data_IF_356289101763
#
_entry.id   IF_356289101763
#
_cell.length_a   1.000
_cell.length_b   1.000
_cell.length_c   1.000
_cell.angle_alpha   90.00
_cell.angle_beta   90.00
_cell.angle_gamma   90.00
#
_symmetry.space_group_name_H-M   'P 1'
#
loop_
_entity.id
_entity.type
_entity.pdbx_description
1 polymer ?
#
# COMPACT_ATOMS: atom_id res chain seq x y z
N UNK A 1 -9.15 -43.74 -16.23
CA UNK A 1 -8.34 -43.19 -15.85
C UNK A 1 -7.16 -42.02 -16.29
N UNK A 2 -6.49 -43.07 -17.71
CA UNK A 2 -5.70 -42.26 -18.19
C UNK A 2 -6.56 -41.15 -19.16
N UNK A 3 -7.83 -40.88 -19.54
CA UNK A 3 -8.08 -39.97 -20.27
C UNK A 3 -8.73 -38.69 -19.35
N UNK A 4 -8.87 -39.12 -18.25
CA UNK A 4 -9.19 -38.37 -16.96
C UNK A 4 -7.89 -37.20 -17.06
N UNK A 5 -6.88 -37.85 -16.10
CA UNK A 5 -5.82 -37.44 -16.61
C UNK A 5 -4.89 -36.31 -17.48
N UNK A 6 -5.24 -36.70 -18.25
CA UNK A 6 -4.74 -35.84 -19.68
C UNK A 6 -5.95 -34.84 -19.71
N UNK A 7 -7.05 -34.89 -19.31
CA UNK A 7 -7.79 -33.77 -19.46
C UNK A 7 -7.37 -32.32 -18.54
N UNK A 8 -7.20 -33.47 -17.09
CA UNK A 8 -7.41 -32.69 -15.96
C UNK A 8 -5.61 -31.73 -16.47
N UNK A 9 -4.65 -32.91 -16.81
CA UNK A 9 -3.25 -31.64 -17.62
C UNK A 9 -3.84 -30.58 -18.42
N UNK A 10 -4.58 -30.99 -19.24
CA UNK A 10 -4.63 -29.80 -20.56
C UNK A 10 -5.49 -28.77 -19.78
N UNK A 11 -6.68 -29.11 -18.44
CA UNK A 11 -6.86 -27.87 -17.83
C UNK A 11 -6.15 -26.86 -17.14
N UNK A 12 -4.93 -27.86 -16.38
CA UNK A 12 -3.51 -26.95 -15.90
C UNK A 12 -3.26 -26.21 -16.56
N UNK A 13 -2.92 -26.87 -18.03
CA UNK A 13 -1.83 -26.12 -19.09
C UNK A 13 -2.64 -24.79 -19.59
N UNK A 14 -4.23 -24.92 -19.98
CA UNK A 14 -5.17 -24.05 -20.32
C UNK A 14 -5.18 -22.59 -19.13
N UNK A 15 -5.33 -23.41 -17.92
CA UNK A 15 -5.60 -22.39 -16.53
C UNK A 15 -4.09 -21.42 -16.67
N UNK A 16 -3.28 -21.85 -16.91
CA UNK A 16 -1.73 -21.95 -16.61
C UNK A 16 -1.55 -20.22 -18.13
N UNK A 17 -1.45 -20.66 -19.05
CA UNK A 17 -1.55 -19.92 -20.29
C UNK A 17 -2.98 -18.66 -19.99
N UNK A 18 -3.79 -19.14 -19.84
CA UNK A 18 -4.99 -17.79 -19.48
C UNK A 18 -4.18 -16.84 -18.43
N UNK A 19 -3.54 -17.17 -17.34
CA UNK A 19 -2.69 -16.30 -16.31
C UNK A 19 -1.64 -15.60 -16.81
N UNK A 20 -0.91 -16.45 -17.48
CA UNK A 20 0.04 -15.08 -18.48
C UNK A 20 -0.35 -14.41 -19.13
N UNK A 21 -1.26 -14.69 -20.43
CA UNK A 21 -2.19 -13.74 -20.86
C UNK A 21 -2.68 -12.82 -20.55
N UNK A 22 -3.41 -12.82 -19.04
CA UNK A 22 -3.71 -12.00 -18.03
C UNK A 22 -2.84 -10.72 -17.93
N UNK A 23 -1.73 -11.58 -17.43
CA UNK A 23 -0.93 -10.91 -16.96
C UNK A 23 0.47 -10.06 -17.64
N UNK A 24 0.57 -10.43 -19.65
CA UNK A 24 1.75 -9.90 -19.99
C UNK A 24 0.55 -9.00 -21.13
N UNK A 25 -1.11 -8.76 -20.42
CA UNK A 25 -1.89 -7.44 -21.27
C UNK A 25 -2.06 -6.49 -20.11
N UNK A 26 -2.00 -6.59 -18.73
CA UNK A 26 -1.99 -6.00 -17.68
C UNK A 26 -0.27 -5.37 -17.65
N UNK A 27 0.30 -6.05 -17.78
CA UNK A 27 1.88 -5.32 -18.10
C UNK A 27 2.16 -4.71 -19.32
N UNK A 28 1.04 -4.66 -20.01
CA UNK A 28 1.34 -3.70 -21.27
C UNK A 28 0.81 -2.30 -21.19
N UNK A 29 -0.20 -1.83 -20.01
CA UNK A 29 -0.70 -0.60 -19.70
C UNK A 29 0.37 0.10 -18.52
N UNK A 30 0.88 -0.88 -17.59
CA UNK A 30 2.05 -0.25 -17.31
C UNK A 30 3.15 0.27 -17.49
N UNK A 31 3.39 -0.40 -18.90
CA UNK A 31 4.81 -0.38 -19.26
C UNK A 31 4.60 0.94 -20.83
N UNK A 32 3.20 0.83 -20.86
CA UNK A 32 2.89 1.99 -22.08
C UNK A 32 3.68 3.32 -22.40
N UNK A 33 3.95 2.94 -23.95
CA UNK A 33 5.09 4.37 -23.85
C UNK A 33 4.62 6.03 -23.92
N UNK A 34 3.42 6.05 -24.43
CA UNK A 34 2.34 7.32 -24.49
C UNK A 34 1.09 6.92 -24.63
N UNK A 35 0.30 7.84 -24.39
CA UNK A 35 -0.94 8.20 -24.51
C UNK A 35 -1.69 6.55 -25.19
N UNK A 36 -1.28 7.41 -26.90
CA UNK A 36 -1.78 6.53 -28.11
C UNK A 36 -2.01 4.74 -27.91
N UNK A 37 -0.81 4.73 -27.53
CA UNK A 37 -0.31 2.84 -26.89
C UNK A 37 -1.45 2.70 -25.43
N UNK A 38 -0.99 3.44 -24.80
CA UNK A 38 -1.61 3.40 -23.16
C UNK A 38 -3.54 3.22 -23.98
N UNK A 39 -4.18 3.99 -24.92
CA UNK A 39 -5.01 3.62 -25.36
C UNK A 39 -5.78 2.84 -25.68
N UNK A 40 -5.08 1.67 -26.85
CA UNK A 40 -5.03 0.91 -27.66
C UNK A 40 -4.39 -0.42 -26.73
N UNK A 41 -3.39 -0.50 -25.74
CA UNK A 41 -3.62 -1.76 -24.96
C UNK A 41 -5.42 -1.82 -23.51
N UNK A 42 -5.54 -0.66 -23.13
CA UNK A 42 -6.80 -0.57 -22.42
C UNK A 42 -7.94 -1.25 -23.34
N UNK A 43 -8.10 -0.50 -24.86
CA UNK A 43 -9.11 -1.31 -25.54
C UNK A 43 -9.11 -2.47 -26.07
N UNK A 44 -7.77 -3.14 -26.07
CA UNK A 44 -7.63 -4.70 -26.03
C UNK A 44 -8.08 -5.32 -24.88
N UNK A 45 -7.92 -5.21 -23.75
CA UNK A 45 -8.53 -5.46 -22.32
C UNK A 45 -9.93 -5.30 -22.11
N UNK A 46 -10.07 -4.00 -23.05
CA UNK A 46 -11.71 -4.14 -22.53
C UNK A 46 -12.55 -4.81 -23.32
N UNK A 47 -11.92 -5.20 -25.03
CA UNK A 47 -13.02 -6.15 -25.72
C UNK A 47 -13.14 -7.18 -25.44
N UNK A 48 -11.71 -8.13 -24.20
CA UNK A 48 -11.59 -9.05 -24.03
C UNK A 48 -12.09 -9.56 -22.15
N UNK A 49 -12.62 -7.75 -21.91
CA UNK A 49 -12.46 -8.51 -20.62
C UNK A 49 -13.42 -9.45 -19.77
N UNK A 50 -14.56 -9.69 -20.64
CA UNK A 50 -15.36 -10.89 -20.29
C UNK A 50 -14.49 -12.53 -19.99
N UNK A 51 -13.96 -12.43 -20.70
CA UNK A 51 -12.80 -13.64 -21.42
C UNK A 51 -11.64 -13.91 -19.84
N UNK A 52 -11.08 -12.71 -19.63
CA UNK A 52 -9.74 -12.41 -18.73
C UNK A 52 -9.86 -12.04 -17.61
N UNK A 53 -11.36 -11.29 -17.28
CA UNK A 53 -11.24 -11.66 -15.71
C UNK A 53 -12.33 -12.64 -15.62
N UNK A 54 -12.06 -13.47 -15.39
CA UNK A 54 -13.32 -14.89 -15.00
C UNK A 54 -12.75 -15.49 -13.86
N UNK A 55 -11.42 -15.37 -12.90
CA UNK A 55 -11.27 -15.64 -11.76
C UNK A 55 -11.16 -14.63 -10.83
N UNK A 56 -10.95 -15.06 -9.64
CA UNK A 56 -10.73 -14.88 -8.38
C UNK A 56 -8.98 -13.67 -8.93
N UNK A 57 -8.07 -14.51 -8.83
CA UNK A 57 -6.62 -14.26 -8.90
C UNK A 57 -6.84 -13.19 -10.55
N UNK A 58 -7.13 -13.23 -11.66
CA UNK A 58 -7.66 -12.71 -12.41
C UNK A 58 -7.98 -11.23 -12.02
N UNK A 59 -9.18 -11.31 -11.02
CA UNK A 59 -9.43 -9.35 -10.53
C UNK A 59 -8.39 -8.96 -9.92
N UNK A 60 -7.96 -10.20 -9.28
CA UNK A 60 -6.34 -9.55 -7.70
C UNK A 60 -5.61 -8.70 -9.10
N UNK A 61 -4.79 -9.07 -10.06
CA UNK A 61 -3.77 -9.11 -11.28
C UNK A 61 -4.31 -7.89 -11.51
N UNK A 62 -5.53 -7.65 -11.76
CA UNK A 62 -6.42 -6.22 -12.44
C UNK A 62 -6.47 -4.95 -11.08
N UNK A 63 -6.65 -5.69 -10.21
CA UNK A 63 -6.62 -4.53 -8.78
C UNK A 63 -5.07 -4.25 -8.58
N UNK A 64 -4.28 -4.67 -8.34
CA UNK A 64 -2.73 -4.69 -8.50
C UNK A 64 -2.28 -3.98 -9.51
N UNK A 65 -3.12 -3.68 -10.80
CA UNK A 65 -2.70 -2.92 -12.13
C UNK A 65 -3.11 -1.54 -11.91
N UNK A 66 -4.38 -1.87 -11.56
CA UNK A 66 -5.29 -0.32 -10.92
C UNK A 66 -4.38 0.44 -10.50
N UNK A 67 -4.10 0.24 -8.92
CA UNK A 67 -2.93 0.55 -8.06
C UNK A 67 -2.06 1.23 -8.41
N UNK A 68 -1.13 0.60 -9.49
CA UNK A 68 -0.08 0.58 -10.24
C UNK A 68 -0.48 1.98 -11.36
N UNK A 69 -0.96 1.78 -12.09
CA UNK A 69 -1.44 2.99 -12.73
C UNK A 69 -1.98 4.38 -11.90
N UNK A 70 -3.24 4.09 -10.79
CA UNK A 70 -2.82 5.23 -9.63
C UNK A 70 -1.54 6.06 -9.36
N UNK A 71 -0.71 5.04 -8.64
CA UNK A 71 0.28 5.93 -8.52
C UNK A 71 1.25 6.37 -9.56
N UNK A 72 1.04 5.93 -10.96
CA UNK A 72 2.29 6.73 -12.39
C UNK A 72 1.29 7.61 -12.50
N UNK A 73 -0.38 7.96 -12.16
CA UNK A 73 -0.43 9.45 -12.53
C UNK A 73 -1.39 8.69 -13.93
N UNK A 74 -1.75 7.37 -14.26
CA UNK A 74 -2.17 7.18 -16.02
C UNK A 74 -3.69 6.57 -14.97
N UNK A 75 -4.52 6.75 -14.09
CA UNK A 75 -5.54 6.42 -13.59
C UNK A 75 -6.78 7.86 -14.01
N UNK A 76 -6.47 8.74 -13.63
CA UNK A 76 -7.05 9.77 -13.75
C UNK A 76 -6.51 10.99 -14.77
N UNK A 77 -7.66 11.72 -15.42
CA UNK A 77 -6.92 12.63 -16.41
C UNK A 77 -6.23 13.78 -15.53
N UNK A 78 -5.34 14.25 -16.03
CA UNK A 78 -4.31 15.64 -15.63
C UNK A 78 -5.30 16.72 -15.57
N UNK A 79 -5.63 17.93 -14.46
CA UNK A 79 -5.75 19.21 -15.29
C UNK A 79 -5.08 20.09 -14.64
N UNK A 80 -5.13 21.15 -15.80
CA UNK A 80 -3.82 22.26 -15.78
C UNK A 80 -4.15 23.39 -14.87
N UNK A 81 -5.40 23.31 -14.36
CA UNK A 81 -5.52 24.00 -13.17
C UNK A 81 -5.59 23.84 -11.97
N UNK A 82 -4.94 22.68 -12.01
CA UNK A 82 -4.44 22.00 -10.36
C UNK A 82 -2.97 22.95 -10.13
N UNK A 83 -3.15 23.60 -9.20
CA UNK A 83 -2.12 23.95 -8.40
C UNK A 83 -0.82 22.97 -8.27
N UNK A 84 -0.13 22.64 -8.64
CA UNK A 84 0.88 21.89 -9.16
C UNK A 84 1.66 21.55 -7.56
N UNK A 85 2.08 20.25 -7.59
CA UNK A 85 2.34 19.93 -6.54
C UNK A 85 3.95 20.23 -5.90
N UNK A 86 4.26 21.41 -6.31
CA UNK A 86 5.53 22.17 -6.15
C UNK A 86 5.26 23.14 -4.94
N UNK A 87 3.70 23.61 -5.15
CA UNK A 87 3.41 24.91 -3.95
C UNK A 87 3.59 23.88 -2.66
N UNK A 88 2.24 23.01 -2.92
CA UNK A 88 2.32 21.89 -1.70
C UNK A 88 3.65 21.87 -1.17
N UNK A 89 4.67 21.37 -1.58
CA UNK A 89 6.38 20.87 -1.17
C UNK A 89 6.46 21.76 -0.43
N UNK A 90 6.39 23.29 -1.26
CA UNK A 90 6.78 24.79 -0.02
C UNK A 90 6.14 24.98 1.16
N UNK A 91 4.74 24.41 1.42
CA UNK A 91 4.24 24.06 2.81
C UNK A 91 4.37 23.06 3.47
N UNK A 92 4.72 22.01 2.72
CA UNK A 92 5.12 20.96 3.45
C UNK A 92 6.57 21.51 4.20
N UNK A 93 7.47 21.88 3.61
CA UNK A 93 8.44 21.91 4.25
C UNK A 93 8.47 23.16 5.20
N UNK A 94 7.96 24.31 5.26
CA UNK A 94 8.03 25.32 6.22
C UNK A 94 7.22 24.35 7.57
N UNK A 95 6.03 23.69 7.30
CA UNK A 95 5.15 22.95 7.97
C UNK A 95 6.36 22.04 8.77
N UNK A 96 7.21 21.23 8.43
CA UNK A 96 8.01 20.00 8.60
C UNK A 96 9.05 20.81 9.61
N UNK A 97 9.76 22.29 9.09
CA UNK A 97 10.59 22.48 10.13
C UNK A 97 10.21 23.21 11.25
N UNK A 98 8.58 23.95 11.58
CA UNK A 98 8.29 23.60 12.55
C UNK A 98 8.19 22.81 13.65
N UNK A 99 7.47 21.52 13.42
CA UNK A 99 7.34 20.27 14.13
C UNK A 99 8.67 19.79 14.30
N UNK A 100 9.86 20.29 13.69
CA UNK A 100 11.33 19.77 13.86
C UNK A 100 11.70 20.50 14.73
N UNK A 101 11.58 21.79 15.09
CA UNK A 101 11.61 22.61 16.55
C UNK A 101 11.09 22.60 17.50
N UNK A 102 9.58 22.21 17.38
CA UNK A 102 8.61 21.68 18.85
C UNK A 102 9.54 20.39 19.25
N UNK A 103 9.69 19.39 18.71
CA UNK A 103 10.01 18.18 18.83
C UNK A 103 11.24 17.98 19.63
N UNK A 104 12.36 19.37 19.11
CA UNK A 104 13.55 19.24 19.14
C UNK A 104 14.47 17.90 18.35
N UNK A 105 14.26 17.88 17.77
CA UNK A 105 14.51 16.95 16.38
C UNK A 105 15.15 17.30 15.68
N UNK A 106 16.21 18.80 15.46
CA UNK A 106 16.70 19.05 14.15
C UNK A 106 18.09 18.46 14.22
N UNK A 107 18.19 17.32 14.93
CA UNK A 107 19.51 16.87 14.72
C UNK A 107 19.52 15.55 13.23
N UNK A 108 17.98 15.70 12.82
CA UNK A 108 17.30 15.01 11.72
C UNK A 108 18.39 15.14 10.69
N UNK A 109 19.08 14.86 9.92
CA UNK A 109 19.85 14.70 8.38
C UNK A 109 18.74 15.28 7.59
N UNK A 110 18.32 16.34 6.54
CA UNK A 110 17.69 16.41 5.91
C UNK A 110 17.91 15.30 4.41
N UNK A 111 17.23 14.21 4.07
CA UNK A 111 17.96 13.59 3.02
C UNK A 111 17.64 14.23 1.44
N UNK A 112 18.75 14.39 0.53
CA UNK A 112 18.89 15.10 -0.42
C UNK A 112 17.53 14.59 -1.71
N UNK A 113 16.84 15.26 -2.26
CA UNK A 113 16.56 14.68 -3.41
C UNK A 113 17.54 14.37 -4.50
N UNK A 114 18.90 14.72 -3.78
CA UNK A 114 19.86 13.94 -4.90
C UNK A 114 20.30 12.63 -4.51
N UNK A 115 19.80 12.08 -4.03
CA UNK A 115 20.09 10.53 -2.95
C UNK A 115 19.23 9.26 -3.74
N UNK A 116 18.40 10.32 -4.97
CA UNK A 116 17.05 9.62 -5.40
C UNK A 116 18.25 9.02 -7.18
N UNK A 117 19.14 8.16 -6.99
CA UNK A 117 19.85 8.11 -8.22
C UNK A 117 18.82 7.35 -9.22
N UNK A 118 17.43 7.09 -8.90
CA UNK A 118 17.11 5.97 -10.16
C UNK A 118 15.97 6.29 -9.75
N UNK A 119 14.81 7.09 -10.64
CA UNK A 119 13.45 7.26 -10.44
C UNK A 119 12.62 5.90 -11.04
N UNK A 120 11.86 5.52 -10.51
CA UNK A 120 10.91 4.51 -10.90
C UNK A 120 10.54 4.57 -12.63
N UNK A 121 9.72 5.58 -12.64
CA UNK A 121 8.83 6.21 -14.03
C UNK A 121 9.00 7.67 -13.72
N UNK A 122 8.66 7.85 -15.04
CA UNK A 122 8.01 9.06 -15.12
C UNK A 122 6.76 9.65 -14.35
N UNK A 123 6.63 10.74 -14.50
CA UNK A 123 5.37 11.26 -13.59
C UNK A 123 4.77 12.22 -14.49
N UNK A 124 3.47 12.64 -14.26
CA UNK A 124 2.93 13.40 -15.12
C UNK A 124 3.53 15.19 -14.42
N UNK A 125 3.25 15.80 -15.51
CA UNK A 125 3.62 17.42 -15.26
C UNK A 125 2.69 17.93 -13.93
N UNK A 126 3.05 18.66 -13.18
CA UNK A 126 3.07 19.15 -12.02
C UNK A 126 3.14 18.27 -11.03
N UNK A 127 3.18 17.02 -10.76
CA UNK A 127 3.83 16.14 -9.90
C UNK A 127 5.44 16.37 -9.45
N UNK A 128 5.56 15.97 -8.02
CA UNK A 128 6.54 15.99 -7.94
C UNK A 128 7.89 15.01 -7.06
N UNK A 129 8.53 14.25 -7.51
CA UNK A 129 8.89 13.37 -6.89
C UNK A 129 10.45 13.61 -5.66
N UNK A 130 10.03 13.54 -4.19
CA UNK A 130 10.22 13.52 -3.15
C UNK A 130 10.59 12.79 -2.44
N UNK A 131 11.53 12.67 -1.28
CA UNK A 131 11.60 11.67 -0.32
C UNK A 131 10.62 11.49 0.57
N UNK A 132 10.48 10.87 0.89
CA UNK A 132 9.21 10.30 2.36
C UNK A 132 9.78 11.02 3.11
N UNK A 133 10.95 11.02 3.79
CA UNK A 133 11.05 12.04 4.81
C UNK A 133 10.61 13.38 4.83
N UNK A 134 10.99 13.89 3.63
CA UNK A 134 10.51 15.30 2.74
C UNK A 134 8.99 15.69 2.99
N UNK A 135 8.44 14.65 2.66
CA UNK A 135 6.91 14.94 2.88
C UNK A 135 6.47 14.57 4.35
N UNK A 136 6.75 13.49 5.04
CA UNK A 136 6.61 13.39 6.26
C UNK A 136 7.14 13.09 7.33
N UNK A 137 6.87 13.56 8.90
CA UNK A 137 7.30 13.60 9.49
C UNK A 137 7.05 11.82 10.17
N UNK A 138 8.84 11.14 10.04
CA UNK A 138 9.03 9.77 10.76
C UNK A 138 9.69 9.55 11.94
N UNK A 139 9.14 8.34 12.57
CA UNK A 139 9.03 8.22 13.81
C UNK A 139 9.02 6.83 14.36
N UNK A 140 9.73 6.54 14.85
CA UNK A 140 9.73 5.02 15.31
C UNK A 140 9.08 4.95 17.07
N UNK A 141 8.50 3.81 17.15
CA UNK A 141 7.94 3.19 18.34
C UNK A 141 8.46 3.01 19.47
N UNK A 142 8.00 2.47 20.93
CA UNK A 142 8.84 2.33 22.35
C UNK A 142 9.48 1.03 21.72
N UNK A 143 10.80 0.98 22.36
CA UNK A 143 11.47 0.02 22.57
C UNK A 143 10.82 -0.54 23.94
N UNK A 144 10.87 -2.11 23.65
CA UNK A 144 10.77 -2.91 25.03
C UNK A 144 12.07 -3.17 25.99
N UNK A 145 11.73 -3.17 27.23
CA UNK A 145 13.02 -3.86 27.61
C UNK A 145 13.99 -3.09 28.17
N UNK A 146 13.37 -1.51 28.27
CA UNK A 146 14.67 -0.45 28.59
C UNK A 146 14.17 -0.38 30.05
N UNK A 147 15.44 0.18 30.64
CA UNK A 147 15.26 0.77 32.33
C UNK A 147 13.98 2.09 32.51
N UNK A 148 13.25 1.36 33.72
CA UNK A 148 12.16 2.84 33.83
C UNK A 148 12.42 3.07 34.80
N UNK A 149 13.23 2.61 35.65
CA UNK A 149 13.22 3.40 37.39
C UNK A 149 13.40 4.68 37.57
N UNK A 150 12.43 5.36 38.34
CA UNK A 150 12.28 6.54 39.21
C UNK A 150 11.86 7.93 38.47
N UNK A 151 10.64 7.34 37.51
CA UNK A 151 9.69 7.77 36.37
C UNK A 151 8.10 7.27 36.70
N UNK A 152 7.22 8.27 36.33
CA UNK A 152 5.87 7.78 36.69
C UNK A 152 5.44 7.09 35.42
N UNK A 153 4.98 5.74 35.73
CA UNK A 153 4.23 5.23 34.61
C UNK A 153 3.30 5.05 34.10
N UNK A 154 2.87 4.88 32.86
CA UNK A 154 1.67 4.24 32.50
C UNK A 154 1.50 3.23 31.52
N UNK A 155 0.15 2.91 31.60
CA UNK A 155 -0.22 1.64 30.65
C UNK A 155 -0.92 2.08 29.87
N UNK A 156 -0.32 1.74 28.84
CA UNK A 156 -1.60 1.90 27.29
C UNK A 156 -1.25 0.92 26.50
N UNK A 157 -2.43 0.50 25.74
CA UNK A 157 -2.37 -0.27 24.24
C UNK A 157 -0.92 -0.61 23.34
N UNK A 158 -0.52 -0.94 22.49
CA UNK A 158 0.17 -0.38 21.43
C UNK A 158 0.33 -1.98 20.50
N UNK A 159 0.52 -1.43 19.16
CA UNK A 159 0.69 -2.02 17.96
C UNK A 159 2.12 -2.76 18.13
N UNK A 160 1.88 -3.97 17.18
CA UNK A 160 3.19 -4.58 17.26
C UNK A 160 2.96 -5.05 15.37
N UNK A 161 4.36 -5.38 14.74
CA UNK A 161 4.38 -6.08 13.67
C UNK A 161 3.27 -6.54 13.45
N UNK A 162 2.20 -7.66 13.90
CA UNK A 162 1.72 -8.82 13.65
C UNK A 162 0.45 -7.51 13.50
N UNK A 163 -0.14 -6.32 14.04
CA UNK A 163 -1.24 -6.16 13.88
C UNK A 163 -1.38 -5.17 12.49
N UNK A 164 -0.17 -4.91 11.95
CA UNK A 164 -0.32 -4.02 10.39
C UNK A 164 -0.02 -4.69 9.60
N UNK A 165 -0.85 -4.91 8.11
CA UNK A 165 -1.43 -5.50 7.36
C UNK A 165 -1.16 -4.53 6.16
N UNK A 166 -1.77 -4.69 4.48
CA UNK A 166 -1.40 -3.72 4.11
C UNK A 166 -3.07 -3.88 3.65
N UNK A 167 -2.99 -2.17 3.41
CA UNK A 167 -4.35 -1.83 3.64
C UNK A 167 -5.14 -1.81 5.12
N UNK A 168 -5.16 -2.60 6.06
CA UNK A 168 -5.63 -2.56 7.13
C UNK A 168 -4.93 -3.13 8.17
N UNK A 169 -5.48 -3.09 9.09
CA UNK A 169 -5.17 -3.05 10.92
C UNK A 169 -6.11 -4.54 11.34
N UNK A 170 -5.23 -5.08 12.08
CA UNK A 170 -5.70 -6.63 12.64
C UNK A 170 -5.26 -6.10 14.48
N UNK A 171 -6.69 -5.92 14.57
CA UNK A 171 -7.12 -5.79 16.13
C UNK A 171 -8.14 -6.38 17.19
N UNK A 172 -7.89 -7.79 16.54
CA UNK A 172 -8.56 -8.67 17.83
C UNK A 172 -7.44 -9.13 18.87
N UNK A 173 -6.14 -8.91 18.85
CA UNK A 173 -5.45 -9.04 19.77
C UNK A 173 -4.26 -7.99 20.16
N UNK A 174 -4.64 -7.30 20.78
CA UNK A 174 -3.90 -6.07 21.09
C UNK A 174 -3.37 -5.99 23.12
N UNK A 175 -1.70 -5.66 22.71
CA UNK A 175 -1.18 -5.90 24.08
C UNK A 175 -0.92 -4.39 24.58
N UNK A 176 -0.60 -4.40 25.85
CA UNK A 176 -0.45 -3.39 26.47
C UNK A 176 1.21 -3.18 26.53
N UNK A 177 1.55 -1.80 26.97
CA UNK A 177 3.43 -1.52 27.43
C UNK A 177 3.38 -0.24 28.58
N UNK A 178 4.05 -0.72 29.06
CA UNK A 178 4.55 0.44 30.43
C UNK A 178 5.40 1.39 29.88
N UNK A 179 4.93 2.47 30.01
CA UNK A 179 5.89 3.84 29.37
C UNK A 179 5.97 5.04 30.71
N UNK A 180 7.35 6.03 30.24
CA UNK A 180 7.21 7.00 31.37
C UNK A 180 6.23 7.79 30.57
N UNK A 181 5.36 8.68 32.06
CA UNK A 181 3.99 9.39 31.29
C UNK A 181 4.55 10.59 30.47
N UNK A 182 5.94 11.08 30.64
CA UNK A 182 6.31 12.54 29.98
C UNK A 182 7.05 12.10 28.51
N UNK A 183 6.56 10.77 28.24
CA UNK A 183 6.88 9.96 26.88
C UNK A 183 6.04 10.00 25.99
N UNK A 184 4.74 9.73 27.10
CA UNK A 184 2.84 9.15 26.10
C UNK A 184 3.05 10.09 25.25
N UNK A 185 2.82 11.22 24.67
CA UNK A 185 2.82 12.28 23.51
C UNK A 185 3.54 12.16 22.31
N UNK A 186 5.01 11.75 22.86
CA UNK A 186 6.09 10.97 21.74
C UNK A 186 5.98 10.12 20.54
N UNK A 187 5.11 9.10 21.37
CA UNK A 187 4.61 7.50 21.23
C UNK A 187 2.96 6.94 20.56
N UNK A 188 2.44 8.56 20.82
CA UNK A 188 0.96 8.52 20.68
C UNK A 188 0.08 8.92 19.46
N UNK A 189 -0.32 7.75 18.98
CA UNK A 189 -0.92 7.65 17.32
C UNK A 189 -1.98 8.68 17.26
N UNK A 190 -2.43 9.41 15.85
CA UNK A 190 -3.57 9.87 15.53
C UNK A 190 -3.51 9.80 14.52
N UNK A 191 -5.13 10.08 14.15
CA UNK A 191 -6.24 10.00 13.22
C UNK A 191 -5.11 10.46 11.40
N UNK A 192 -5.30 9.59 11.00
CA UNK A 192 -4.51 9.70 9.77
C UNK A 192 -2.81 9.52 9.78
N UNK A 193 -2.40 9.03 11.12
CA UNK A 193 -1.05 8.40 10.87
C UNK A 193 -0.70 7.38 10.02
N UNK A 194 0.40 6.89 9.51
CA UNK A 194 0.78 6.01 8.49
C UNK A 194 1.51 4.86 9.46
N UNK A 195 0.95 4.27 9.56
CA UNK A 195 2.22 2.40 10.50
C UNK A 195 2.74 1.99 9.28
N UNK A 196 3.86 1.79 9.55
CA UNK A 196 4.73 1.02 8.40
C UNK A 196 5.77 -0.20 9.10
N UNK A 197 5.47 -1.21 8.67
CA UNK A 197 6.14 -2.15 9.57
C UNK A 197 7.95 -2.27 8.92
N UNK A 198 8.30 -2.10 10.14
CA UNK A 198 9.92 -2.86 9.49
C UNK A 198 10.53 -3.57 8.83
N UNK A 199 10.19 -5.22 9.10
CA UNK A 199 10.23 -6.37 9.15
C UNK A 199 9.55 -7.07 9.15
N UNK A 200 9.57 -8.42 8.49
CA UNK A 200 9.20 -9.91 8.18
C UNK A 200 9.64 -10.40 7.35
N UNK A 201 8.56 -11.53 6.76
CA UNK A 201 8.57 -12.11 5.43
C UNK A 201 9.33 -10.88 4.46
N UNK A 202 10.41 -11.54 3.09
CA UNK A 202 10.60 -10.72 2.33
C UNK A 202 9.67 -9.69 1.67
N UNK A 203 8.24 -10.28 1.77
CA UNK A 203 7.77 -9.78 0.65
C UNK A 203 6.74 -9.21 1.84
N UNK A 204 6.76 -9.05 3.04
CA UNK A 204 6.10 -8.11 4.04
C UNK A 204 6.30 -7.09 4.86
N UNK A 205 8.19 -6.73 3.93
CA UNK A 205 8.97 -5.06 4.51
C UNK A 205 7.67 -4.26 4.08
N UNK A 206 7.64 -3.38 4.92
CA UNK A 206 6.84 -2.30 4.76
C UNK A 206 5.81 -2.13 4.04
N UNK A 207 5.08 -2.99 4.95
CA UNK A 207 3.58 -3.52 4.75
C UNK A 207 3.02 -2.01 5.58
N UNK A 208 1.71 -1.12 5.09
CA UNK A 208 1.18 0.07 5.28
C UNK A 208 -0.01 0.06 5.88
N UNK A 209 -0.50 0.79 6.76
CA UNK A 209 -1.65 1.18 7.04
C UNK A 209 -2.10 2.44 7.75
N UNK A 210 -3.27 2.48 7.60
CA UNK A 210 -3.73 3.98 8.27
C UNK A 210 -4.51 3.59 9.47
N UNK A 211 -3.76 4.22 10.76
CA UNK A 211 -4.25 4.85 12.09
C UNK A 211 -5.74 5.63 11.91
N UNK A 212 -6.62 5.35 12.10
CA UNK A 212 -7.90 5.97 12.04
C UNK A 212 -8.77 6.12 13.55
N UNK A 213 -8.12 5.96 14.92
CA UNK A 213 -7.98 6.57 16.17
C UNK A 213 -8.99 4.54 16.43
N UNK A 214 -8.91 3.92 15.74
CA UNK A 214 -9.20 2.69 17.01
C UNK A 214 -9.51 2.53 17.49
N UNK A 215 -8.78 2.54 18.69
CA UNK A 215 -8.03 2.42 20.04
C UNK A 215 -7.86 3.77 20.93
N UNK A 216 -8.56 4.41 21.77
CA UNK A 216 -8.08 5.62 22.50
C UNK A 216 -6.88 5.38 23.47
N UNK A 217 -5.91 6.58 22.70
CA UNK A 217 -4.61 6.10 23.92
C UNK A 217 -3.32 4.99 23.22
N UNK A 218 -3.85 4.30 21.96
CA UNK A 218 -2.71 3.58 21.28
C UNK A 218 -1.24 4.11 20.85
N UNK A 219 -0.22 3.32 21.14
CA UNK A 219 0.86 3.21 20.87
C UNK A 219 1.34 2.24 19.86
N UNK A 220 2.81 2.65 19.33
CA UNK A 220 3.10 1.77 18.41
C UNK A 220 4.91 1.21 19.06
N UNK A 221 4.88 -0.23 18.74
CA UNK A 221 6.57 -0.66 19.17
C UNK A 221 7.49 -0.13 17.80
N UNK A 222 8.26 -0.14 18.46
CA UNK A 222 9.84 0.44 17.35
C UNK A 222 9.88 -0.38 16.37
N UNK A 223 9.70 -1.06 16.21
CA UNK A 223 9.26 -2.33 14.93
C UNK A 223 8.01 -1.89 13.80
N UNK A 224 7.53 -0.93 14.17
CA UNK A 224 6.23 -0.17 13.98
C UNK A 224 6.62 1.20 13.43
N UNK A 225 6.96 1.62 12.54
CA UNK A 225 7.40 2.96 12.12
C UNK A 225 5.75 3.74 12.16
N UNK A 226 5.93 4.99 12.88
CA UNK A 226 4.74 5.82 12.56
C UNK A 226 5.44 7.38 11.46
N UNK A 227 4.81 7.42 9.86
CA UNK A 227 4.91 8.32 9.45
C UNK A 227 3.48 9.51 9.39
N UNK A 228 3.74 10.62 10.02
CA UNK A 228 2.31 11.52 9.84
C UNK A 228 2.90 12.84 9.42
N UNK A 229 1.54 13.06 8.62
CA UNK A 229 1.57 14.58 7.92
C UNK A 229 1.83 15.83 8.92
N UNK A 230 2.72 16.70 8.29
CA UNK A 230 2.93 17.66 8.95
C UNK A 230 1.86 19.06 8.41
N UNK A 231 0.96 19.09 7.77
CA UNK A 231 0.22 19.85 7.25
C UNK A 231 -1.39 18.69 7.33
N UNK A 232 -2.54 20.12 7.57
CA UNK A 232 -3.49 19.33 7.13
C UNK A 232 -4.34 18.99 5.74
N UNK A 233 -3.17 19.87 4.54
CA UNK A 233 -3.29 19.68 3.63
C UNK A 233 -2.84 18.34 2.83
N UNK A 234 -3.54 17.11 3.33
CA UNK A 234 -2.91 16.07 3.00
C UNK A 234 -4.10 14.94 2.90
N UNK A 235 -3.86 14.04 1.82
CA UNK A 235 -4.98 12.90 1.83
C UNK A 235 -4.39 11.43 1.66
N UNK A 236 -4.10 10.62 3.05
CA UNK A 236 -3.14 9.74 3.69
C UNK A 236 -3.69 8.75 2.95
N UNK A 237 -4.64 8.15 2.53
CA UNK A 237 -5.04 7.41 1.51
C UNK A 237 -4.06 7.23 -0.01
N UNK A 238 -3.61 8.43 -0.13
CA UNK A 238 -2.81 8.42 -1.64
C UNK A 238 -1.37 7.48 -1.12
N UNK A 239 -1.17 8.46 0.23
CA UNK A 239 0.11 7.22 0.97
C UNK A 239 0.24 5.92 0.78
N UNK A 240 -1.10 5.63 1.62
CA UNK A 240 -1.24 4.52 1.92
C UNK A 240 -1.14 3.50 0.76
N UNK A 241 -2.06 4.06 -0.54
CA UNK A 241 -1.82 3.33 -1.89
C UNK A 241 -0.60 2.92 -2.64
N UNK A 242 0.18 4.36 -2.32
CA UNK A 242 1.63 4.30 -2.78
C UNK A 242 2.50 3.41 -2.03
N UNK A 243 2.81 3.56 -0.70
CA UNK A 243 3.27 2.84 -0.34
C UNK A 243 3.04 0.99 -0.14
N UNK A 244 2.24 0.51 -0.18
CA UNK A 244 1.77 -0.72 -0.58
C UNK A 244 1.84 -1.05 -2.19
N UNK A 245 2.04 -0.08 -3.20
CA UNK A 245 2.34 -0.19 -4.58
C UNK A 245 3.33 -1.34 -4.67
N UNK A 246 3.37 -1.62 -5.92
CA UNK A 246 4.28 -2.76 -6.20
C UNK A 246 5.77 -1.61 -6.44
N UNK A 247 5.94 -0.94 -6.97
CA UNK A 247 7.01 0.14 -6.78
C UNK A 247 7.83 0.22 -5.54
N UNK A 248 6.73 0.53 -4.49
CA UNK A 248 7.25 0.98 -2.90
C UNK A 248 8.17 -0.63 -2.62
N UNK A 249 7.05 -2.03 -2.87
CA UNK A 249 7.40 -2.46 -2.18
C UNK A 249 8.81 -3.41 -2.91
N UNK A 250 8.82 -3.26 -4.15
CA UNK A 250 10.65 -3.23 -4.72
C UNK A 250 11.39 -2.54 -4.24
N UNK A 251 11.14 -1.06 -3.88
CA UNK A 251 12.22 -0.42 -2.96
C UNK A 251 12.30 -1.44 -2.03
N UNK A 252 11.51 -1.53 -0.86
CA UNK A 252 11.80 -1.84 0.29
C UNK A 252 12.12 -3.01 -0.02
N UNK A 253 11.76 -4.21 -1.09
CA UNK A 253 12.71 -5.43 -0.83
C UNK A 253 13.86 -5.51 -1.54
N UNK A 254 14.53 -4.62 -1.82
CA UNK A 254 15.93 -4.17 -2.65
C UNK A 254 16.74 -3.28 -1.97
N UNK A 255 16.44 -2.88 -0.78
CA UNK A 255 17.10 -2.33 0.41
C UNK A 255 17.04 -2.96 1.46
N UNK A 256 16.22 -3.43 1.61
CA UNK A 256 16.25 -4.63 3.30
C UNK A 256 17.63 -5.09 3.14
N UNK A 257 18.01 -5.50 4.24
CA UNK A 257 19.32 -6.68 5.20
C UNK A 257 18.24 -7.58 5.21
N UNK A 258 18.77 -8.89 4.78
CA UNK A 258 18.61 -10.41 4.57
C UNK A 258 19.50 -10.85 5.57
N UNK A 259 18.41 -11.69 6.72
CA UNK A 259 18.92 -12.91 6.95
C UNK A 259 18.26 -14.08 6.72
N UNK A 260 18.68 -15.14 7.09
CA UNK A 260 18.06 -16.73 6.62
C UNK A 260 16.42 -16.85 6.69
N UNK A 261 16.05 -16.53 7.41
CA UNK A 261 14.61 -15.96 7.58
C UNK A 261 13.80 -14.71 7.98
N UNK A 262 14.38 -13.62 7.58
CA UNK A 262 14.25 -12.24 8.03
C UNK A 262 14.29 -11.55 7.15
N UNK A 263 14.09 -10.35 6.85
CA UNK A 263 13.94 -8.91 6.17
C UNK A 263 13.29 -7.56 6.79
N UNK A 264 14.66 -6.92 6.61
CA UNK A 264 14.29 -5.50 7.71
C UNK A 264 14.54 -4.38 6.80
N UNK A 265 13.97 -3.06 6.96
CA UNK A 265 14.52 -2.06 6.53
C UNK A 265 14.77 -1.15 8.03
N UNK A 266 15.70 -0.35 8.11
CA UNK A 266 15.84 0.47 9.03
C UNK A 266 15.45 1.70 8.48
N UNK A 267 15.10 2.88 9.82
CA UNK A 267 14.21 4.25 9.46
C UNK A 267 15.49 4.77 8.63
N UNK A 268 16.39 5.24 8.28
CA UNK A 268 17.06 5.25 7.04
C UNK A 268 16.91 5.35 5.49
N UNK A 269 16.47 3.97 5.89
CA UNK A 269 15.92 3.35 4.40
C UNK A 269 14.68 3.84 4.03
N UNK A 270 13.60 3.60 5.21
CA UNK A 270 11.98 4.04 5.54
C UNK A 270 12.18 5.55 5.05
N UNK A 271 13.16 6.35 5.28
CA UNK A 271 13.09 7.97 5.41
C UNK A 271 13.58 8.18 3.54
N UNK A 272 14.35 7.50 3.01
CA UNK A 272 14.96 7.58 2.07
C UNK A 272 14.32 6.99 0.74
N UNK A 273 12.89 6.55 1.06
CA UNK A 273 11.69 5.89 -0.28
C UNK A 273 11.54 6.91 -1.33
N UNK A 274 11.73 6.84 -2.49
CA UNK A 274 11.15 7.87 -3.39
C UNK A 274 9.59 8.23 -2.97
N UNK A 275 8.88 9.09 -3.49
CA UNK A 275 7.78 9.40 -2.49
C UNK A 275 7.22 10.15 -4.22
N UNK A 276 5.99 10.05 -5.26
CA UNK A 276 5.68 10.92 -6.10
C UNK A 276 4.47 11.80 -5.43
N UNK A 277 4.69 13.03 -4.86
CA UNK A 277 3.53 13.52 -4.70
C UNK A 277 3.06 14.50 -5.65
N UNK A 278 1.71 13.76 -6.20
CA UNK A 278 0.68 14.10 -7.00
C UNK A 278 0.40 16.07 -6.31
N UNK A 279 -0.45 16.69 -7.21
CA UNK A 279 -1.20 17.62 -6.91
C UNK A 279 -2.37 17.39 -5.99
N UNK A 280 -2.77 18.37 -5.25
CA UNK A 280 -3.48 17.72 -3.91
C UNK A 280 -5.04 17.45 -4.87
N UNK A 281 -5.69 18.18 -4.82
CA UNK A 281 -6.88 17.92 -5.86
C UNK A 281 -7.22 16.53 -6.31
N UNK A 282 -5.88 16.62 -7.39
CA UNK A 282 -6.11 15.49 -8.14
C UNK A 282 -5.42 13.92 -6.65
N UNK A 283 -4.75 14.03 -5.93
CA UNK A 283 -5.00 13.12 -4.81
C UNK A 283 -6.00 13.03 -4.63
N UNK A 284 -6.84 13.35 -3.97
CA UNK A 284 -8.15 13.35 -3.64
C UNK A 284 -8.66 12.66 -5.03
N UNK A 285 -8.76 12.94 -6.43
CA UNK A 285 -9.56 12.53 -7.34
C UNK A 285 -9.16 10.56 -7.53
N UNK A 286 -7.66 10.33 -7.34
CA UNK A 286 -6.86 9.20 -7.26
C UNK A 286 -7.77 8.41 -6.62
N UNK A 287 -7.34 9.33 -5.47
CA UNK A 287 -8.13 8.20 -4.00
C UNK A 287 -9.82 7.83 -4.26
N UNK A 288 -10.62 8.75 -4.93
CA UNK A 288 -11.87 8.16 -4.90
C UNK A 288 -12.37 7.70 -6.32
N UNK A 289 -11.55 7.48 -6.88
CA UNK A 289 -11.32 6.53 -8.30
C UNK A 289 -11.08 5.41 -7.95
N UNK A 290 -10.24 5.22 -7.24
CA UNK A 290 -9.44 3.87 -6.49
C UNK A 290 -10.91 3.16 -5.84
N UNK A 291 -11.38 3.97 -5.05
CA UNK A 291 -12.27 3.29 -4.15
C UNK A 291 -13.66 2.91 -5.34
N UNK A 292 -13.79 3.75 -6.44
CA UNK A 292 -14.67 3.34 -7.18
C UNK A 292 -14.42 2.02 -7.82
N UNK A 293 -13.47 2.09 -8.20
CA UNK A 293 -12.63 0.71 -8.67
C UNK A 293 -12.34 -0.52 -8.17
N UNK A 294 -12.19 -0.31 -6.99
CA UNK A 294 -11.96 -1.74 -5.83
C UNK A 294 -13.44 -2.04 -5.79
N UNK A 295 -14.50 -0.89 -5.43
CA UNK A 295 -15.72 -1.49 -5.28
C UNK A 295 -16.19 -2.26 -6.03
N UNK A 296 -15.98 -2.31 -7.76
CA UNK A 296 -16.37 -3.13 -8.79
C UNK A 296 -15.77 -4.16 -9.03
N UNK A 297 -14.47 -4.17 -8.64
CA UNK A 297 -13.86 -5.41 -8.68
C UNK A 297 -13.94 -6.54 -7.53
N UNK A 298 -14.71 -6.05 -6.49
CA UNK A 298 -14.84 -6.59 -5.12
C UNK A 298 -16.46 -7.48 -5.87
N UNK A 299 -17.56 -6.58 -6.22
CA UNK A 299 -18.87 -7.02 -6.77
C UNK A 299 -18.64 -7.99 -7.61
N UNK A 300 -17.39 -7.80 -8.59
CA UNK A 300 -17.43 -8.91 -9.72
C UNK A 300 -16.69 -9.99 -8.97
N UNK A 301 -15.99 -10.06 -7.89
CA UNK A 301 -15.57 -11.24 -7.66
C UNK A 301 -16.97 -12.05 -6.89
N UNK A 302 -17.26 -10.87 -5.88
CA UNK A 302 -18.86 -11.60 -4.99
C UNK A 302 -19.91 -12.61 -5.67
N UNK A 303 -19.87 -11.86 -7.24
CA UNK A 303 -21.16 -12.73 -8.46
C UNK A 303 -19.96 -13.80 -9.09
N UNK A 304 -18.72 -13.98 -9.66
CA UNK A 304 -18.05 -15.07 -9.57
C UNK A 304 -18.43 -16.43 -8.42
N UNK A 305 -18.29 -16.01 -7.31
CA UNK A 305 -18.40 -17.20 -6.09
C UNK A 305 -19.84 -17.53 -6.17
N UNK A 306 -20.36 -16.48 -6.37
CA UNK A 306 -21.80 -16.68 -5.99
C UNK A 306 -22.27 -17.77 -7.02
N UNK A 307 -22.07 -17.29 -8.52
CA UNK A 307 -22.42 -18.28 -9.75
C UNK A 307 -21.65 -19.80 -9.44
N UNK A 308 -20.69 -19.91 -8.89
CA UNK A 308 -19.85 -21.12 -8.74
C UNK A 308 -20.35 -21.88 -7.64
N UNK A 309 -20.72 -21.03 -6.72
CA UNK A 309 -22.00 -21.98 -5.28
C UNK A 309 -23.38 -22.65 -6.04
N UNK A 310 -23.63 -21.55 -6.97
CA UNK A 310 -24.75 -22.27 -7.52
C UNK A 310 -24.81 -23.78 -8.85
N UNK A 311 -23.62 -23.67 -9.20
CA UNK A 311 -23.27 -24.61 -9.78
C UNK A 311 -22.74 -25.88 -9.18
N UNK A 312 -22.16 -25.59 -7.88
CA UNK A 312 -22.17 -26.92 -7.28
C UNK A 312 -23.27 -27.75 -6.62
N UNK A 313 -24.10 -26.92 -6.03
CA UNK A 313 -25.52 -27.03 -5.74
C UNK A 313 -26.08 -27.71 -6.82
N UNK A 314 -26.22 -27.20 -8.24
CA UNK A 314 -26.63 -28.07 -9.14
C UNK A 314 -26.39 -29.40 -9.62
N UNK A 315 -25.30 -29.15 -9.66
CA UNK A 315 -24.07 -30.92 -9.25
C UNK A 315 -24.39 -31.57 -9.02
N UNK A 316 -24.36 -31.16 -7.63
CA UNK A 316 -25.17 -31.82 -6.11
C UNK A 316 -26.43 -32.50 -6.53
N UNK A 317 -27.48 -31.48 -6.86
CA UNK A 317 -28.65 -32.03 -6.80
C UNK A 317 -28.97 -32.86 -8.30
N UNK A 318 -28.50 -32.62 -9.29
CA UNK A 318 -28.43 -34.03 -10.26
C UNK A 318 -28.24 -35.10 -10.32
N UNK A 319 -26.69 -35.22 -9.48
CA UNK A 319 -25.98 -36.75 -8.92
C UNK A 319 -27.13 -37.42 -8.05
N UNK A 320 -27.18 -36.39 -7.14
CA UNK A 320 -28.62 -36.99 -6.01
C UNK A 320 -29.50 -37.82 -6.72
N UNK A 321 -30.40 -36.79 -7.28
CA UNK A 321 -31.57 -37.50 -8.38
C UNK A 321 -31.59 -38.69 -9.76
N UNK A 322 -29.95 -38.48 -9.99
CA UNK A 322 -30.15 -39.30 -11.11
C UNK A 322 -29.16 -40.63 -10.33
N UNK A 323 -28.87 -40.81 -8.91
CA UNK A 323 -28.06 -42.23 -8.47
C UNK A 323 -29.20 -42.58 -7.35
N UNK A 324 -30.39 -41.77 -7.39
CA UNK A 324 -31.80 -42.57 -6.10
C UNK A 324 -32.58 -42.96 -7.99
#
# INVERSE_FOLDING_TARGET
MALCDRLEARQGDADSAHAQLVQALLNSLTQSRDAGDFAQSWQRLAEHFHTLFITESSIDALTQTLLQLAVMGKLVPQDPGDEPARELCKRIDVAKQRVLIETKARKQKELAVDTLSVLPYSVPNGWEWKTLDSVLYVTGGVTLGRKLAGRKLVIKPYLRVANVQRGHLVLDQIKEVEIPEDELEKYLLSNGDLLITEGGDWDKVGRTAIWRGEISECLHQNHVFRARAVTTEWEPRWAEIYLNSATAREYFAGSSKQTTNLASINMAQLRACAFPLPPLAEQYRIVAKVDQLMALCDQLKARLNQARQVHEHLASALVEQAVA
#
